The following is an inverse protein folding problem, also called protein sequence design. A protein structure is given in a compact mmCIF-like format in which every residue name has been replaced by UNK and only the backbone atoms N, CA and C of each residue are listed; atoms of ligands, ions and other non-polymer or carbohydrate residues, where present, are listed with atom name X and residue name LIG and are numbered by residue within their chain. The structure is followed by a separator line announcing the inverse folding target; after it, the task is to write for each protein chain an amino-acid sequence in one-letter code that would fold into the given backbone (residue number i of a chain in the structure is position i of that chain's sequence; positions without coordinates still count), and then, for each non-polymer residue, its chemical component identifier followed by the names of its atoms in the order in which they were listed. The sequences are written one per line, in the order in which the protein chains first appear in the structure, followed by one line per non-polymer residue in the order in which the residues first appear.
data_IF_652531838722
#
_entry.id   IF_652531838722
#
_cell.length_a   1.000
_cell.length_b   1.000
_cell.length_c   1.000
_cell.angle_alpha   90.00
_cell.angle_beta   90.00
_cell.angle_gamma   90.00
#
_symmetry.space_group_name_H-M   'P 1'
#
loop_
_entity.id
_entity.type
_entity.pdbx_description
1 polymer ?
#
# COMPACT_ATOMS: atom_id res chain seq x y z
N UNK A 1 5.39 -1.20 6.12
CA UNK A 1 6.07 -0.30 5.08
C UNK A 1 6.78 -0.99 3.92
N UNK A 2 6.70 -0.77 3.03
CA UNK A 2 7.54 -1.17 1.82
C UNK A 2 7.92 -0.50 0.90
N UNK A 3 9.24 -0.54 0.72
CA UNK A 3 10.07 0.94 -0.76
C UNK A 3 10.14 -0.28 -1.89
N UNK A 4 10.03 0.30 -2.79
CA UNK A 4 10.37 -0.13 -4.10
C UNK A 4 11.64 0.30 -4.74
N UNK A 5 12.14 -0.18 -5.61
CA UNK A 5 13.74 0.14 -6.38
C UNK A 5 13.53 1.74 -6.85
N UNK A 6 12.73 2.71 -7.32
CA UNK A 6 12.86 4.13 -7.38
C UNK A 6 12.39 4.99 -6.01
N UNK A 7 12.91 3.93 -4.62
CA UNK A 7 12.27 4.54 -3.52
C UNK A 7 11.22 5.14 -3.43
N UNK A 8 9.93 4.80 -4.02
CA UNK A 8 8.39 5.06 -3.65
C UNK A 8 8.22 4.11 -2.24
N UNK A 9 7.40 4.85 -1.16
CA UNK A 9 7.54 4.31 0.22
C UNK A 9 5.54 3.96 -0.08
N UNK A 10 5.59 2.82 0.11
CA UNK A 10 4.29 2.15 0.56
C UNK A 10 3.92 2.16 2.45
N UNK A 11 2.68 2.57 2.52
CA UNK A 11 2.50 2.70 3.88
C UNK A 11 0.59 1.76 4.22
N UNK A 12 0.60 1.30 5.07
CA UNK A 12 -0.63 1.39 5.42
C UNK A 12 -0.88 2.16 6.62
N UNK A 13 -1.57 3.30 6.39
CA UNK A 13 -1.98 4.17 6.89
C UNK A 13 -3.39 3.73 8.40
N UNK A 14 -2.82 4.11 9.00
CA UNK A 14 -4.09 3.15 10.53
C UNK A 14 -4.36 4.96 10.56
N UNK A 15 -5.27 5.30 10.39
CA UNK A 15 -5.98 6.47 11.45
C UNK A 15 -7.41 5.50 12.11
N UNK A 16 -7.90 6.24 13.29
CA UNK A 16 -8.50 5.23 14.00
C UNK A 16 -10.20 4.57 13.58
N UNK A 17 -10.50 4.69 12.10
CA UNK A 17 -11.88 4.73 12.16
C UNK A 17 -11.54 3.75 10.26
N UNK A 18 -10.92 4.00 9.76
CA UNK A 18 -10.48 3.51 8.09
C UNK A 18 -8.98 3.91 7.94
N UNK A 19 -8.61 2.66 7.60
CA UNK A 19 -7.18 1.93 6.75
C UNK A 19 -6.75 1.86 5.68
N UNK A 20 -6.42 2.82 5.30
CA UNK A 20 -6.28 2.62 3.70
C UNK A 20 -4.43 2.81 3.44
N UNK A 21 -4.55 2.23 2.35
CA UNK A 21 -2.74 1.88 1.37
C UNK A 21 -3.02 3.10 0.89
N UNK A 22 -1.27 3.69 1.09
CA UNK A 22 -1.02 5.22 0.14
C UNK A 22 0.27 4.49 0.04
N UNK A 23 0.71 5.32 -1.11
CA UNK A 23 2.20 5.49 -1.58
C UNK A 23 2.68 6.97 -1.91
N UNK A 24 4.02 7.70 -1.39
CA UNK A 24 4.57 8.38 -1.21
C UNK A 24 5.91 8.07 -2.26
N UNK A 25 6.08 9.48 -3.74
CA UNK A 25 6.81 8.83 -4.20
C UNK A 25 8.14 9.69 -3.84
N UNK A 26 9.33 9.49 -4.31
CA UNK A 26 10.62 10.21 -3.64
C UNK A 26 10.28 11.98 -4.09
N UNK A 27 10.75 13.16 -3.14
CA UNK A 27 10.21 14.24 -3.87
C UNK A 27 9.04 14.83 -3.43
N UNK A 28 8.19 13.57 -3.31
CA UNK A 28 6.76 14.54 -2.62
C UNK A 28 6.26 14.30 -1.44
N UNK A 29 5.55 15.62 -0.78
CA UNK A 29 5.08 15.78 0.42
C UNK A 29 3.35 15.45 0.93
N UNK A 30 3.03 14.81 -0.02
CA UNK A 30 1.39 13.86 -0.31
C UNK A 30 1.40 12.57 -0.67
N UNK A 31 0.95 12.17 0.51
CA UNK A 31 0.37 10.75 0.22
C UNK A 31 -0.26 10.65 -1.11
N UNK A 32 -0.48 9.38 -1.99
CA UNK A 32 -1.66 9.00 -2.85
C UNK A 32 -2.19 8.15 -2.08
N UNK A 33 -3.70 8.11 -2.28
CA UNK A 33 -4.38 6.58 -2.09
C UNK A 33 -3.93 5.87 -3.09
N UNK A 34 -3.73 4.42 -2.57
CA UNK A 34 -4.14 3.33 -3.98
C UNK A 34 -5.38 2.82 -4.06
N UNK A 35 -5.95 1.89 -4.86
CA UNK A 35 -7.70 2.01 -5.45
C UNK A 35 -7.49 0.40 -4.91
N UNK A 36 -7.34 0.20 -3.46
CA UNK A 36 -7.49 -0.68 -3.20
C UNK A 36 -9.12 -0.80 -2.57
N UNK A 37 -10.06 -1.97 -2.81
CA UNK A 37 -11.20 -2.04 -2.62
C UNK A 37 -11.86 -3.17 -1.74
N UNK A 38 -12.36 -2.95 -0.55
CA UNK A 38 -12.70 -3.82 0.21
C UNK A 38 -11.68 -4.25 0.92
N UNK A 39 -10.44 -3.38 2.06
CA UNK A 39 -9.67 -3.29 2.89
C UNK A 39 -10.72 -3.70 3.63
N UNK A 40 -10.52 -4.50 4.90
CA UNK A 40 -10.85 -5.06 6.07
C UNK A 40 -9.43 -5.15 7.10
N UNK A 41 -9.14 -3.91 7.46
CA UNK A 41 -8.08 -3.74 8.25
C UNK A 41 -6.96 -4.55 8.09
N UNK A 42 -6.11 -4.00 7.24
CA UNK A 42 -4.95 -4.54 6.33
C UNK A 42 -3.91 -3.92 7.49
N UNK A 43 -3.26 -4.71 7.31
CA UNK A 43 -1.76 -4.75 8.70
C UNK A 43 -0.57 -4.19 7.72
N UNK A 44 -0.18 -5.22 6.44
CA UNK A 44 1.03 -5.14 6.24
C UNK A 44 0.85 -4.43 4.51
N UNK A 45 2.00 -4.27 3.91
CA UNK A 45 2.20 -4.39 2.44
C UNK A 45 3.56 -4.44 1.96
N UNK A 46 3.45 -5.22 1.22
CA UNK A 46 4.75 -5.68 0.19
C UNK A 46 4.72 -5.25 -1.11
N UNK A 47 5.75 -5.02 -2.06
CA UNK A 47 6.05 -4.89 -3.42
C UNK A 47 6.71 -5.48 -4.20
N UNK A 48 6.39 -5.95 -5.00
CA UNK A 48 7.61 -7.25 -5.92
C UNK A 48 8.15 -6.09 -6.80
N UNK A 49 9.13 -6.62 -7.75
CA UNK A 49 10.08 -6.12 -8.86
C UNK A 49 9.35 -5.41 -9.84
N UNK A 50 7.88 -5.89 -10.06
CA UNK A 50 7.41 -5.60 -11.35
C UNK A 50 6.49 -4.94 -11.05
N UNK A 51 6.05 -4.28 -9.66
CA UNK A 51 5.40 -3.11 -8.60
C UNK A 51 4.35 -3.73 -8.51
N UNK A 52 4.01 -4.59 -8.58
CA UNK A 52 2.51 -5.06 -7.39
C UNK A 52 2.69 -5.06 -6.41
N UNK A 53 1.70 -5.02 -5.97
CA UNK A 53 1.39 -4.03 -4.05
C UNK A 53 0.79 -5.46 -3.64
N UNK A 54 0.98 -6.05 -2.79
CA UNK A 54 0.44 -6.89 -1.93
C UNK A 54 0.20 -6.41 -0.04
N UNK A 55 -1.02 -6.68 -0.04
CA UNK A 55 -1.49 -5.92 0.92
C UNK A 55 -2.71 -6.83 2.11
N UNK A 56 -1.68 -7.56 3.38
CA UNK A 56 -2.63 -8.38 4.28
C UNK A 56 -3.49 -8.00 4.74
N UNK A 57 -4.24 -8.53 5.07
CA UNK A 57 -5.59 -8.33 5.96
C UNK A 57 -5.81 -9.60 6.82
N UNK A 58 -6.83 -9.52 7.69
CA UNK A 58 -7.27 -10.63 8.98
C UNK A 58 -7.48 -11.84 8.08
N UNK A 59 -7.80 -12.50 7.06
CA UNK A 59 -8.01 -13.32 6.12
C UNK A 59 -7.71 -13.64 4.96
N UNK A 60 -7.07 -12.56 4.31
CA UNK A 60 -6.93 -12.61 2.93
C UNK A 60 -5.37 -11.53 2.52
N UNK A 61 -5.08 -12.01 1.40
CA UNK A 61 -3.83 -10.76 0.40
C UNK A 61 -4.59 -10.30 -0.48
N UNK A 62 -4.58 -9.08 -0.46
CA UNK A 62 -5.27 -8.59 -1.52
C UNK A 62 -4.00 -7.56 -2.55
N UNK A 63 -4.24 -8.29 -3.77
CA UNK A 63 -3.06 -7.58 -5.19
C UNK A 63 -3.39 -6.47 -5.37
N UNK A 64 -2.92 -5.54 -6.05
CA UNK A 64 -2.95 -4.50 -7.02
C UNK A 64 -1.96 -4.93 -7.79
N UNK A 65 -2.63 -5.57 -9.12
CA UNK A 65 -1.10 -5.72 -10.11
C UNK A 65 -0.44 -4.04 -10.18
N UNK A 66 0.78 -4.76 -10.97
CA UNK A 66 1.72 -3.44 -11.89
C UNK A 66 0.88 -2.84 -12.78
N UNK A 67 0.94 -1.60 -13.47
CA UNK A 67 0.25 -0.83 -13.74
C UNK A 67 0.88 -1.31 -15.92
#
# INVERSE_FOLDING_TARGET
MAVNATGTVYVVERDNKDRQVVKLTVGSTTPTMLPFTGLNQPDSVAVDTAGSIYVTESHTVLKLPAA
#
